data_IF_140542830628
#
_entry.id   IF_140542830628
#
_cell.length_a   1.000
_cell.length_b   1.000
_cell.length_c   1.000
_cell.angle_alpha   90.00
_cell.angle_beta   90.00
_cell.angle_gamma   90.00
#
_symmetry.space_group_name_H-M   'P 1'
#
loop_
_entity.id
_entity.type
_entity.pdbx_description
1 polymer ?
#
# COMPACT_ATOMS: atom_id res chain seq x y z
N UNK A 1 -10.07 -13.34 -0.88
CA UNK A 1 -8.90 -12.78 -1.47
C UNK A 1 -8.42 -12.26 -0.90
N UNK A 2 -6.85 -12.34 0.05
CA UNK A 2 -5.89 -11.86 0.59
C UNK A 2 -5.50 -10.18 0.67
N UNK A 3 -5.13 -9.55 1.24
CA UNK A 3 -4.75 -8.20 1.15
C UNK A 3 -3.48 -7.79 0.00
N UNK A 4 -2.81 -9.32 -0.13
CA UNK A 4 -2.15 -9.32 -1.54
C UNK A 4 -2.48 -10.49 -2.38
N UNK A 5 -2.74 -10.07 -3.62
CA UNK A 5 -3.54 -10.87 -4.66
C UNK A 5 -2.26 -10.51 -6.01
N UNK A 6 -1.84 -11.73 -6.91
CA UNK A 6 -0.96 -11.81 -7.99
C UNK A 6 -2.22 -11.89 -9.08
N UNK A 7 -2.22 -11.39 -9.90
CA UNK A 7 -3.00 -11.12 -11.34
C UNK A 7 -2.25 -11.75 -12.38
N UNK A 8 -3.27 -12.77 -13.21
CA UNK A 8 -2.46 -13.25 -14.61
C UNK A 8 -1.58 -13.35 -15.30
N UNK A 9 -1.36 -11.96 -15.05
CA UNK A 9 -0.36 -11.25 -15.66
C UNK A 9 1.09 -11.58 -15.33
N UNK A 10 1.10 -11.94 -14.15
CA UNK A 10 2.21 -11.56 -13.28
C UNK A 10 2.28 -10.63 -12.52
N UNK A 11 1.51 -9.84 -12.58
CA UNK A 11 1.52 -8.36 -11.61
C UNK A 11 0.98 -8.62 -9.71
N UNK A 12 1.51 -8.24 -8.88
CA UNK A 12 1.27 -7.97 -7.84
C UNK A 12 0.01 -6.85 -7.42
N UNK A 13 -0.94 -7.09 -6.56
CA UNK A 13 -2.02 -6.21 -6.44
C UNK A 13 -1.92 -6.39 -5.01
N UNK A 14 -2.00 -5.06 -4.26
CA UNK A 14 -2.27 -4.74 -2.77
C UNK A 14 -3.29 -4.18 -2.47
N UNK A 15 -4.60 -4.19 -1.82
CA UNK A 15 -5.50 -4.12 -1.51
C UNK A 15 -5.20 -2.94 -0.45
N UNK A 16 -5.16 -1.69 -0.29
CA UNK A 16 -5.03 -0.88 0.84
C UNK A 16 -6.12 0.11 1.50
N UNK A 17 -6.26 0.03 2.62
CA UNK A 17 -7.17 1.06 3.08
C UNK A 17 -6.42 2.80 3.71
N UNK A 18 -6.36 3.36 2.76
CA UNK A 18 -6.03 4.64 3.16
C UNK A 18 -6.44 5.59 4.13
N UNK A 19 -6.22 5.99 5.47
CA UNK A 19 -6.80 6.94 6.50
C UNK A 19 -6.10 8.40 6.16
N UNK A 20 -6.85 9.38 5.11
CA UNK A 20 -5.53 10.51 5.02
C UNK A 20 -5.99 11.44 6.20
N UNK A 21 -5.38 12.31 6.10
CA UNK A 21 -5.06 13.56 7.49
C UNK A 21 -4.78 13.13 9.08
N UNK A 22 -4.08 11.73 9.07
CA UNK A 22 -3.46 11.40 9.94
C UNK A 22 -2.09 12.32 10.45
N UNK A 23 -1.64 12.09 11.45
CA UNK A 23 -0.19 12.73 12.28
C UNK A 23 0.64 12.43 11.35
N UNK A 24 0.98 11.24 10.98
CA UNK A 24 1.90 10.46 10.29
C UNK A 24 1.52 9.68 9.18
N UNK A 25 2.50 8.91 8.60
CA UNK A 25 2.37 7.56 7.78
C UNK A 25 2.94 6.38 7.78
N UNK A 26 2.04 5.57 8.44
CA UNK A 26 2.02 4.41 9.02
C UNK A 26 1.26 3.49 8.53
N UNK A 27 2.08 2.39 8.91
CA UNK A 27 0.74 1.04 8.32
C UNK A 27 0.06 0.77 9.75
N UNK A 28 -1.26 0.93 9.72
CA UNK A 28 -2.12 1.32 11.39
C UNK A 28 -2.59 -0.32 11.79
N UNK A 29 -2.90 -1.30 10.37
CA UNK A 29 -4.00 -2.43 10.52
C UNK A 29 -3.19 -3.25 9.35
N UNK A 30 -3.82 -4.69 8.99
CA UNK A 30 -3.21 -5.92 8.70
C UNK A 30 -4.50 -6.55 8.75
N UNK A 31 -5.47 -6.49 7.81
CA UNK A 31 -6.43 -7.71 7.76
C UNK A 31 -5.96 -8.32 6.75
N UNK A 32 -7.16 -9.65 6.98
CA UNK A 32 -7.08 -10.51 5.72
C UNK A 32 -7.71 -10.32 4.49
N UNK A 33 -8.49 -9.03 4.46
CA UNK A 33 -8.77 -8.10 3.33
C UNK A 33 -8.22 -7.04 2.66
N UNK A 34 -7.20 -6.32 3.74
CA UNK A 34 -7.15 -4.97 3.27
C UNK A 34 -5.95 -4.57 4.15
N UNK A 35 -4.93 -3.79 3.80
CA UNK A 35 -4.33 -3.32 4.65
C UNK A 35 -4.32 -1.88 5.30
N UNK A 36 -4.55 -1.60 6.25
CA UNK A 36 -4.50 -0.12 6.81
C UNK A 36 -3.62 0.86 6.98
N UNK A 37 -3.30 2.03 6.22
CA UNK A 37 -2.32 3.12 6.19
C UNK A 37 -2.47 4.04 6.44
N UNK A 38 -2.35 4.11 7.75
CA UNK A 38 -2.39 6.03 8.30
C UNK A 38 -1.81 7.15 6.68
N UNK A 39 -1.96 8.39 6.76
CA UNK A 39 -1.73 9.04 5.78
C UNK A 39 -1.77 10.38 6.22
N UNK A 40 -0.34 11.18 6.20
CA UNK A 40 -0.56 12.65 6.40
C UNK A 40 -0.93 13.17 5.55
N UNK A 41 -0.94 13.17 4.67
CA UNK A 41 -1.46 14.34 3.40
C UNK A 41 -3.07 14.59 4.08
N UNK A 42 -3.32 15.73 3.38
CA UNK A 42 -4.77 16.16 3.85
C UNK A 42 -5.55 15.09 2.62
N UNK A 43 -6.88 14.72 2.97
CA UNK A 43 -7.87 13.70 1.94
C UNK A 43 -8.16 14.54 0.60
N UNK A 44 -7.48 15.60 0.04
CA UNK A 44 -7.60 15.90 -1.25
C UNK A 44 -7.23 14.79 -2.57
N UNK A 45 -7.95 14.88 -3.19
CA UNK A 45 -7.72 13.63 -4.08
C UNK A 45 -6.66 14.05 -5.32
N UNK A 46 -5.13 13.33 -4.44
CA UNK A 46 -4.19 13.57 -4.85
C UNK A 46 -3.21 13.89 -4.30
N UNK A 47 -3.09 14.63 -3.10
CA UNK A 47 -1.91 14.74 -1.87
C UNK A 47 -2.28 13.31 -1.57
N UNK A 48 -3.19 13.14 -0.71
CA UNK A 48 -3.10 11.68 0.25
C UNK A 48 -2.72 10.39 -1.51
N UNK A 49 -2.72 10.63 -2.48
CA UNK A 49 -2.41 9.30 -3.90
C UNK A 49 -0.94 9.41 -3.51
N UNK A 50 -0.15 10.55 -4.04
CA UNK A 50 1.11 10.44 -4.06
C UNK A 50 1.83 10.10 -2.87
N UNK A 51 1.57 10.92 -1.71
CA UNK A 51 1.93 10.27 -0.44
C UNK A 51 2.03 8.73 0.29
N UNK A 52 0.66 8.49 -0.23
CA UNK A 52 0.52 6.86 -0.30
C UNK A 52 1.56 6.25 -1.42
N UNK A 53 1.88 6.65 -2.49
CA UNK A 53 2.67 5.79 -3.32
C UNK A 53 4.40 6.19 -3.00
N UNK A 54 4.42 7.37 -2.26
CA UNK A 54 5.84 7.49 -1.94
C UNK A 54 5.99 6.90 -0.34
N UNK A 55 5.10 6.47 0.16
CA UNK A 55 5.45 5.82 1.31
C UNK A 55 5.30 4.42 1.11
N UNK A 56 4.83 3.67 0.27
CA UNK A 56 4.58 2.28 0.07
C UNK A 56 6.12 2.18 -0.89
N UNK A 57 6.44 2.84 -1.74
CA UNK A 57 7.38 2.66 -2.74
C UNK A 57 8.54 3.01 -1.45
N UNK A 58 8.94 3.40 -0.46
CA UNK A 58 9.90 3.50 1.07
C UNK A 58 9.91 2.13 1.91
N UNK A 59 8.38 1.84 2.09
CA UNK A 59 8.40 0.37 2.75
C UNK A 59 8.52 -1.22 1.93
N UNK A 60 8.14 -0.76 0.49
CA UNK A 60 8.22 -1.95 -0.14
C UNK A 60 9.70 -1.68 -0.81
N UNK A 61 10.28 -0.27 -1.06
CA UNK A 61 11.52 -0.47 -1.82
C UNK A 61 11.79 -1.02 -3.17
N UNK A 62 10.24 -0.34 -3.65
CA UNK A 62 10.32 -0.39 -5.06
C UNK A 62 10.08 0.67 -6.02
N UNK A 63 10.65 0.45 -7.22
CA UNK A 63 11.06 1.65 -8.15
C UNK A 63 9.49 2.08 -8.70
N UNK A 64 8.77 3.16 -8.32
CA UNK A 64 7.58 3.85 -9.14
C UNK A 64 6.32 2.64 -9.22
N UNK A 65 5.50 2.93 -8.52
CA UNK A 65 4.36 2.23 -8.53
C UNK A 65 3.28 3.04 -8.92
N UNK A 66 2.36 2.87 -9.76
CA UNK A 66 1.97 3.71 -10.76
C UNK A 66 0.09 3.48 -9.81
N UNK A 67 0.09 4.84 -8.88
CA UNK A 67 -1.51 5.00 -7.89
C UNK A 67 -2.18 5.58 -8.54
N UNK A 68 -3.19 4.77 -9.24
CA UNK A 68 -4.75 5.01 -9.89
C UNK A 68 -5.93 5.46 -9.15
N UNK A 69 -6.74 6.09 -9.76
CA UNK A 69 -8.21 7.04 -9.26
C UNK A 69 -9.01 6.22 -8.49
N UNK A 70 -8.78 5.22 -7.65
CA UNK A 70 -10.21 4.51 -7.28
C UNK A 70 -9.99 4.71 -6.10
N UNK A 71 -10.90 4.74 -5.09
CA UNK A 71 -11.67 4.64 -3.66
C UNK A 71 -11.02 3.40 -2.97
N UNK A 72 -10.92 2.03 -3.68
CA UNK A 72 -10.05 1.16 -3.03
C UNK A 72 -8.80 1.42 -3.76
N UNK A 73 -7.51 1.58 -3.61
CA UNK A 73 -6.46 1.74 -4.12
C UNK A 73 -5.69 0.40 -4.47
N UNK A 74 -6.06 -0.05 -5.67
CA UNK A 74 -5.39 -1.55 -5.58
C UNK A 74 -3.41 -0.69 -6.41
N UNK A 75 -2.60 -1.39 -5.67
CA UNK A 75 -1.23 -0.70 -6.54
C UNK A 75 -0.49 -1.86 -7.13
N UNK A 76 -0.16 -1.60 -8.06
CA UNK A 76 0.42 -2.71 -9.32
C UNK A 76 1.87 -2.72 -9.17
N UNK A 77 2.68 -4.16 -8.79
CA UNK A 77 3.94 -4.30 -8.80
C UNK A 77 3.92 -5.21 -9.81
N UNK A 78 5.43 -4.55 -10.59
CA UNK A 78 6.25 -5.62 -11.23
C UNK A 78 6.75 -6.38 -10.60
N UNK A 79 6.50 -7.94 -10.99
CA UNK A 79 6.77 -9.45 -11.36
C UNK A 79 8.27 -9.75 -10.23
N UNK A 80 9.19 -8.72 -10.06
CA UNK A 80 9.95 -9.12 -9.20
C UNK A 80 10.27 -8.88 -7.93
N UNK A 81 9.32 -9.37 -7.01
CA UNK A 81 8.64 -8.83 -5.73
C UNK A 81 7.41 -10.12 -5.46
N UNK A 82 7.43 -11.46 -4.98
CA UNK A 82 6.89 -12.26 -4.21
C UNK A 82 5.80 -11.43 -3.41
N UNK A 83 4.46 -11.52 -3.28
CA UNK A 83 2.84 -11.31 -2.43
C UNK A 83 3.28 -11.90 -1.43
N UNK A 84 4.47 -13.29 -1.02
CA UNK A 84 4.58 -12.84 0.50
C UNK A 84 6.09 -12.08 1.33
N UNK A 85 6.43 -11.40 0.10
CA UNK A 85 7.67 -10.84 0.95
C UNK A 85 7.35 -9.42 1.04
N UNK A 86 5.88 -9.10 0.32
CA UNK A 86 5.19 -7.32 0.39
C UNK A 86 4.48 -7.79 1.81
N UNK A 87 3.55 -9.34 1.94
CA UNK A 87 3.35 -9.60 3.29
C UNK A 87 4.50 -9.28 4.44
N UNK A 88 5.30 -9.46 4.31
CA UNK A 88 6.27 -9.87 5.35
C UNK A 88 7.00 -8.09 5.57
N UNK A 89 6.91 -7.47 4.16
CA UNK A 89 7.40 -6.14 4.77
C UNK A 89 6.41 -5.28 5.42
N UNK A 90 4.87 -4.92 5.09
CA UNK A 90 3.71 -4.71 4.99
C UNK A 90 3.90 -5.10 6.83
N UNK A 91 3.90 -6.20 7.00
CA UNK A 91 3.77 -6.71 8.61
C UNK A 91 4.85 -6.25 9.36
N UNK A 92 5.69 -6.32 9.40
CA UNK A 92 7.14 -5.52 10.35
C UNK A 92 7.01 -4.47 10.11
N UNK A 93 6.14 -3.25 9.16
CA UNK A 93 6.23 -2.23 9.33
C UNK A 93 4.74 -1.96 10.24
N UNK A 94 4.04 -2.86 10.16
CA UNK A 94 2.48 -2.80 11.28
C UNK A 94 3.29 -2.86 12.57
N UNK A 95 4.32 -3.52 12.76
CA UNK A 95 4.91 -3.58 14.02
C UNK A 95 5.95 -2.76 14.82
N UNK A 96 6.16 -1.41 13.93
CA UNK A 96 6.55 -0.60 14.07
C UNK A 96 6.16 0.62 14.92
N UNK A 97 5.23 -0.21 15.54
CA UNK A 97 4.23 1.27 15.71
C UNK A 97 4.67 1.87 16.67
#
# INVERSE_FOLDING_TARGET
MGPVATNPKGCVTIAIHAKPGSKQNAVTDLTSEAVGVAIAAPPSEGEANAELCRYLSKVLELRKSDGGKSREKVVKLLASTTPEEILEKLKKEAEKK
#
